data_IF_452670172583
#
_entry.id   IF_452670172583
#
_cell.length_a   1.000
_cell.length_b   1.000
_cell.length_c   1.000
_cell.angle_alpha   90.00
_cell.angle_beta   90.00
_cell.angle_gamma   90.00
#
_symmetry.space_group_name_H-M   'P 1'
#
loop_
_entity.id
_entity.type
_entity.pdbx_description
1 polymer ?
#
# COMPACT_ATOMS: atom_id res chain seq x y z
N UNK A 1 -22.81 16.65 25.80
CA UNK A 1 -22.42 16.29 24.45
C UNK A 1 -21.31 18.01 24.99
N UNK A 2 -19.80 17.52 25.37
CA UNK A 2 -19.35 17.80 26.13
C UNK A 2 -18.43 19.36 24.79
N UNK A 3 -18.97 20.20 25.23
CA UNK A 3 -18.19 21.41 23.98
C UNK A 3 -16.41 22.01 24.08
N UNK A 4 -15.85 21.64 23.22
CA UNK A 4 -14.40 20.89 23.30
C UNK A 4 -13.89 22.50 23.90
N UNK A 5 -12.45 22.46 24.49
CA UNK A 5 -12.51 23.94 25.41
C UNK A 5 -11.69 24.93 24.35
N UNK A 6 -11.12 24.69 23.55
CA UNK A 6 -10.90 26.13 22.04
C UNK A 6 -12.10 26.18 22.04
N UNK A 7 -13.24 25.70 21.54
CA UNK A 7 -14.38 26.29 21.45
C UNK A 7 -15.20 26.99 21.97
N UNK A 8 -15.09 26.81 22.98
CA UNK A 8 -15.60 27.91 24.16
C UNK A 8 -15.14 29.43 24.12
N UNK A 9 -13.74 28.63 24.03
CA UNK A 9 -12.85 30.34 23.33
C UNK A 9 -13.10 31.40 22.46
N UNK A 10 -13.23 30.45 21.77
CA UNK A 10 -13.67 30.98 20.05
C UNK A 10 -15.06 31.73 19.99
N UNK A 11 -16.33 30.91 20.85
CA UNK A 11 -17.42 31.83 21.03
C UNK A 11 -17.01 32.96 22.02
N UNK A 12 -16.13 32.78 23.05
CA UNK A 12 -15.97 34.26 24.17
C UNK A 12 -15.57 35.18 23.41
N UNK A 13 -14.94 34.78 22.48
CA UNK A 13 -13.76 35.85 21.62
C UNK A 13 -14.83 36.41 20.47
N UNK A 14 -15.62 35.94 19.73
CA UNK A 14 -16.64 36.15 19.21
C UNK A 14 -17.45 37.04 19.73
N UNK A 15 -17.77 36.59 20.98
CA UNK A 15 -19.19 37.06 21.89
C UNK A 15 -18.38 38.84 22.60
N UNK A 16 -17.46 38.73 22.87
CA UNK A 16 -16.56 39.50 23.19
C UNK A 16 -16.77 40.90 21.91
N UNK A 17 -15.83 40.24 21.13
CA UNK A 17 -15.85 41.48 19.78
C UNK A 17 -17.50 41.78 19.37
N UNK A 18 -18.72 41.37 19.22
CA UNK A 18 -20.00 41.65 19.68
C UNK A 18 -19.94 42.58 20.57
N UNK A 19 -19.81 42.39 22.18
CA UNK A 19 -20.11 43.40 22.89
C UNK A 19 -19.63 44.97 22.70
N UNK A 20 -18.47 44.52 22.40
CA UNK A 20 -17.46 46.12 21.61
C UNK A 20 -17.97 47.01 20.84
N UNK A 21 -18.43 45.80 19.78
CA UNK A 21 -19.08 46.81 18.50
C UNK A 21 -20.12 47.61 19.16
N UNK A 22 -20.94 47.15 19.83
CA UNK A 22 -22.35 47.47 20.41
C UNK A 22 -22.25 48.52 21.50
N UNK A 23 -20.98 48.05 21.97
CA UNK A 23 -20.71 49.61 22.86
C UNK A 23 -19.88 51.04 22.07
N UNK A 24 -19.52 50.60 21.11
CA UNK A 24 -18.99 51.30 20.45
C UNK A 24 -19.70 52.34 19.54
N UNK A 25 -20.77 51.21 18.91
CA UNK A 25 -22.18 52.01 18.71
C UNK A 25 -23.13 52.62 19.38
N UNK A 26 -23.52 52.41 20.95
CA UNK A 26 -24.10 52.90 21.88
C UNK A 26 -23.16 54.37 21.97
N UNK A 27 -21.60 54.33 22.55
CA UNK A 27 -21.23 55.66 22.44
C UNK A 27 -21.26 56.33 21.41
N UNK A 28 -21.08 56.72 20.34
CA UNK A 28 -21.56 57.08 18.84
C UNK A 28 -23.19 57.38 19.23
N UNK A 29 -23.76 57.21 19.17
CA UNK A 29 -25.32 57.11 19.47
C UNK A 29 -25.40 58.54 20.48
N UNK A 30 -24.91 58.55 21.98
CA UNK A 30 -24.94 59.02 22.88
C UNK A 30 -24.32 60.38 22.84
N UNK A 31 -23.02 60.03 21.88
CA UNK A 31 -22.04 61.36 21.59
C UNK A 31 -22.62 62.81 20.64
N UNK A 32 -23.78 61.77 19.40
CA UNK A 32 -24.42 62.21 18.60
C UNK A 32 -25.40 63.19 19.50
N UNK A 33 -26.35 62.85 20.29
CA UNK A 33 -27.53 63.48 21.21
C UNK A 33 -26.59 64.11 22.11
N UNK A 34 -25.71 64.19 23.10
CA UNK A 34 -25.15 65.21 23.90
C UNK A 34 -24.26 66.12 22.97
N UNK A 35 -23.72 66.12 21.82
CA UNK A 35 -23.32 66.94 20.96
C UNK A 35 -24.66 68.06 20.26
N UNK A 36 -25.45 67.64 19.81
CA UNK A 36 -26.79 68.43 19.69
C UNK A 36 -27.22 69.09 20.78
N UNK A 37 -27.24 68.51 21.84
CA UNK A 37 -27.98 69.06 23.52
C UNK A 37 -27.15 70.33 23.71
N UNK A 38 -25.67 70.13 23.41
CA UNK A 38 -24.56 71.16 24.00
C UNK A 38 -24.02 72.38 22.94
N UNK A 39 -25.03 71.86 21.63
CA UNK A 39 -24.99 73.05 20.50
C UNK A 39 -25.78 73.76 20.79
N UNK A 40 -27.20 73.88 21.57
CA UNK A 40 -28.06 74.52 21.31
C UNK A 40 -27.74 75.85 22.75
N UNK A 41 -26.78 74.81 23.67
CA UNK A 41 -26.32 75.89 24.97
C UNK A 41 -24.72 76.48 24.65
N UNK A 42 -25.03 77.04 23.89
CA UNK A 42 -23.71 78.15 24.40
C UNK A 42 -23.46 79.44 24.69
N UNK A 43 -23.19 79.74 26.24
CA UNK A 43 -21.99 80.19 26.75
C UNK A 43 -22.10 79.79 27.74
N UNK A 44 -20.79 80.53 28.53
CA UNK A 44 -20.25 79.39 30.22
C UNK A 44 -19.92 78.32 29.76
N UNK A 45 -18.41 77.61 29.25
CA UNK A 45 -18.22 76.71 30.11
C UNK A 45 -17.33 76.24 29.15
N UNK A 46 -16.07 76.73 28.90
CA UNK A 46 -14.80 75.58 27.74
C UNK A 46 -14.56 74.59 28.50
N UNK A 47 -14.30 74.32 29.58
CA UNK A 47 -13.59 73.10 29.84
C UNK A 47 -14.21 71.93 30.19
N UNK A 48 -15.46 71.71 30.33
CA UNK A 48 -16.21 70.03 30.34
C UNK A 48 -16.16 69.30 28.95
N UNK A 49 -16.16 70.18 28.07
CA UNK A 49 -17.11 69.84 26.76
C UNK A 49 -15.08 69.48 26.19
N UNK A 50 -14.20 69.96 26.45
CA UNK A 50 -12.76 69.36 26.13
C UNK A 50 -12.38 68.24 26.60
N UNK A 51 -12.51 68.08 27.78
CA UNK A 51 -12.30 66.60 28.65
C UNK A 51 -13.26 65.80 27.78
N UNK A 52 -14.71 66.03 27.75
CA UNK A 52 -15.94 64.82 27.09
C UNK A 52 -14.91 64.22 25.56
N UNK A 53 -14.31 65.63 24.96
CA UNK A 53 -13.91 65.05 23.25
C UNK A 53 -12.62 64.41 23.97
N UNK A 54 -11.95 64.67 24.51
CA UNK A 54 -10.67 63.52 24.93
C UNK A 54 -11.29 62.28 25.39
N UNK A 55 -11.87 62.24 26.62
CA UNK A 55 -12.48 60.43 26.56
C UNK A 55 -13.20 60.18 25.77
N UNK A 56 -13.75 60.48 25.00
CA UNK A 56 -14.18 60.43 23.63
C UNK A 56 -13.08 59.37 21.99
N UNK A 57 -12.25 59.78 22.57
CA UNK A 57 -11.00 59.99 21.58
C UNK A 57 -10.32 58.26 22.18
N UNK A 58 -10.30 58.57 23.34
CA UNK A 58 -9.63 57.56 24.23
C UNK A 58 -10.70 56.55 24.18
N UNK A 59 -11.74 56.78 24.45
CA UNK A 59 -12.74 54.87 24.10
C UNK A 59 -12.89 54.63 22.70
N UNK A 60 -13.15 55.52 21.97
CA UNK A 60 -12.80 54.96 20.34
C UNK A 60 -11.28 54.25 20.36
N UNK A 61 -10.42 54.97 20.37
CA UNK A 61 -9.05 54.01 20.44
C UNK A 61 -8.93 52.35 20.88
N UNK A 62 -9.48 52.30 22.08
CA UNK A 62 -9.01 51.06 23.44
C UNK A 62 -10.49 50.63 22.37
N UNK A 63 -11.43 50.88 22.02
CA UNK A 63 -12.60 49.96 21.55
C UNK A 63 -11.77 49.43 20.00
N UNK A 64 -10.99 50.23 19.66
CA UNK A 64 -10.31 49.62 18.47
C UNK A 64 -9.32 48.50 18.32
N UNK A 65 -8.34 49.21 19.06
CA UNK A 65 -7.21 48.38 20.03
C UNK A 65 -7.59 46.46 20.52
N UNK A 66 -8.65 46.83 21.09
CA UNK A 66 -9.46 45.66 21.76
C UNK A 66 -10.13 44.92 20.36
N UNK A 67 -10.86 45.14 19.17
CA UNK A 67 -11.38 44.25 18.25
C UNK A 67 -10.18 44.06 17.22
N UNK A 68 -9.06 44.56 17.24
CA UNK A 68 -7.61 44.22 16.34
C UNK A 68 -7.16 42.96 17.20
N UNK A 69 -6.97 43.09 18.81
CA UNK A 69 -6.66 42.05 19.30
C UNK A 69 -7.18 40.67 18.97
N UNK A 70 -8.66 40.25 19.33
CA UNK A 70 -9.64 39.65 19.21
C UNK A 70 -9.32 39.57 17.58
N UNK A 71 -9.51 39.93 16.85
CA UNK A 71 -8.90 39.51 15.29
C UNK A 71 -7.61 38.76 15.43
N UNK A 72 -6.77 38.95 16.06
CA UNK A 72 -5.21 38.52 15.93
C UNK A 72 -5.50 37.40 16.86
N UNK A 73 -5.99 36.84 17.96
CA UNK A 73 -5.72 35.90 18.43
C UNK A 73 -7.35 34.85 17.66
N UNK A 74 -8.12 35.25 17.26
CA UNK A 74 -9.16 34.41 16.03
C UNK A 74 -7.66 33.77 14.89
N UNK A 75 -7.29 34.69 14.47
CA UNK A 75 -6.40 34.33 12.78
C UNK A 75 -5.12 33.32 13.68
N UNK A 76 -4.52 33.51 14.79
CA UNK A 76 -3.35 32.75 15.36
C UNK A 76 -3.84 31.41 15.28
N UNK A 77 -5.03 31.56 16.18
CA UNK A 77 -5.62 29.95 16.79
C UNK A 77 -5.95 29.10 14.91
N UNK A 78 -6.63 29.84 14.22
CA UNK A 78 -6.93 29.29 12.90
C UNK A 78 -6.02 28.67 12.59
N UNK A 79 -5.22 29.65 11.77
CA UNK A 79 -3.95 28.87 11.42
C UNK A 79 -2.60 28.01 12.45
N UNK A 80 -2.80 27.82 13.57
CA UNK A 80 -2.12 26.96 14.42
C UNK A 80 -3.01 25.63 13.87
N UNK A 81 -4.17 25.86 13.74
CA UNK A 81 -5.38 24.65 13.55
C UNK A 81 -4.95 24.00 11.93
N UNK A 82 -4.91 25.24 10.74
CA UNK A 82 -4.34 24.43 9.51
C UNK A 82 -2.77 24.18 8.98
N UNK A 83 -2.08 24.48 9.94
CA UNK A 83 -0.49 23.90 9.97
C UNK A 83 -0.70 22.20 10.42
N UNK A 84 -1.26 21.63 11.76
CA UNK A 84 -1.01 21.13 11.72
C UNK A 84 -2.43 19.78 10.84
N UNK A 85 -3.05 20.47 10.27
CA UNK A 85 -3.63 19.49 8.89
C UNK A 85 -3.00 19.02 7.88
N UNK A 86 -1.88 20.33 7.52
CA UNK A 86 -0.69 20.40 6.56
C UNK A 86 0.36 19.65 6.82
N UNK A 87 0.74 18.71 7.92
CA UNK A 87 1.66 18.07 8.92
C UNK A 87 0.84 16.45 8.61
N UNK A 88 -0.70 16.24 8.63
CA UNK A 88 -1.36 14.84 8.34
C UNK A 88 -1.32 14.78 7.66
N UNK A 89 -1.55 15.97 6.21
CA UNK A 89 -1.72 15.60 5.18
C UNK A 89 -0.36 15.13 4.26
N UNK A 90 0.67 15.85 4.88
CA UNK A 90 2.47 15.38 4.35
C UNK A 90 2.44 13.94 4.92
N UNK A 91 2.05 13.94 6.09
CA UNK A 91 2.49 12.41 6.36
C UNK A 91 1.43 11.22 5.39
N UNK A 92 0.04 11.74 5.56
CA UNK A 92 -0.24 10.26 4.38
C UNK A 92 0.23 10.80 3.31
N UNK A 93 0.38 11.40 2.54
CA UNK A 93 1.38 12.09 0.99
C UNK A 93 2.65 11.21 1.09
N UNK A 94 3.67 11.06 2.11
CA UNK A 94 4.97 10.68 2.32
C UNK A 94 4.67 9.18 2.56
N UNK A 95 3.34 8.25 2.87
CA UNK A 95 3.44 6.92 3.09
C UNK A 95 2.83 6.40 1.87
N UNK A 96 2.65 7.16 0.75
CA UNK A 96 1.95 6.71 -0.58
C UNK A 96 2.48 6.81 -1.35
N UNK A 97 4.18 7.10 -0.82
CA UNK A 97 5.15 7.65 -1.68
C UNK A 97 6.57 6.15 -1.05
N UNK A 98 6.14 5.63 0.07
CA UNK A 98 6.65 4.35 0.62
C UNK A 98 6.30 3.16 0.19
N UNK A 99 7.06 2.44 -0.35
CA UNK A 99 6.57 0.87 -0.66
C UNK A 99 6.55 0.11 0.30
N UNK A 100 7.52 0.58 1.74
CA UNK A 100 6.54 0.09 3.24
C UNK A 100 5.14 0.33 3.58
N UNK A 101 4.08 -0.51 3.94
CA UNK A 101 2.89 0.82 4.35
C UNK A 101 2.96 0.03 5.79
N UNK A 102 3.69 0.79 6.61
CA UNK A 102 4.08 0.90 8.03
C UNK A 102 3.06 2.06 8.26
N UNK A 103 1.84 1.96 8.43
CA UNK A 103 0.55 2.58 8.85
C UNK A 103 1.05 2.68 10.76
N UNK A 104 1.66 1.62 11.25
CA UNK A 104 1.87 1.76 13.08
C UNK A 104 2.41 3.12 13.52
N UNK A 105 2.83 3.76 12.74
CA UNK A 105 3.51 5.47 12.93
C UNK A 105 2.30 6.02 13.20
N UNK A 106 0.99 6.46 12.52
CA UNK A 106 0.15 7.29 12.27
C UNK A 106 -0.59 7.18 13.54
N UNK A 107 -0.32 7.90 14.52
CA UNK A 107 -1.26 8.46 15.67
C UNK A 107 -2.08 9.61 15.36
N UNK A 108 -3.41 9.69 15.03
CA UNK A 108 -3.96 10.74 15.36
C UNK A 108 -4.58 11.36 16.43
N UNK A 109 -4.23 12.76 16.94
CA UNK A 109 -4.67 13.34 18.06
C UNK A 109 -6.20 13.29 18.70
N UNK A 110 -6.40 12.72 19.85
CA UNK A 110 -7.77 12.31 19.65
C UNK A 110 -8.74 13.43 20.68
N UNK A 111 -7.62 14.24 21.01
CA UNK A 111 -8.26 15.58 22.37
C UNK A 111 -8.46 16.95 21.36
N UNK A 112 -8.08 16.96 19.94
CA UNK A 112 -8.25 18.45 19.38
C UNK A 112 -9.52 19.03 18.60
N UNK A 113 -9.83 20.34 18.57
CA UNK A 113 -10.82 20.63 17.81
C UNK A 113 -11.40 19.43 16.58
N UNK A 114 -10.89 18.34 15.80
CA UNK A 114 -11.16 17.33 15.39
C UNK A 114 -10.70 16.22 15.84
N UNK A 115 -10.56 16.20 16.82
CA UNK A 115 -10.39 14.99 17.67
C UNK A 115 -11.16 13.89 16.95
N UNK A 116 -12.62 13.64 17.01
CA UNK A 116 -13.43 13.15 16.39
C UNK A 116 -12.96 12.51 15.10
N UNK A 117 -12.42 13.42 14.53
CA UNK A 117 -12.28 13.00 13.10
C UNK A 117 -10.83 12.01 13.46
N UNK A 118 -9.58 12.19 14.27
CA UNK A 118 -8.79 11.84 14.44
C UNK A 118 -8.89 10.34 14.88
N UNK A 119 -10.17 9.83 15.48
CA UNK A 119 -10.54 8.92 15.94
C UNK A 119 -11.02 8.16 14.98
N UNK A 120 -11.90 8.89 14.10
CA UNK A 120 -12.09 8.06 13.30
C UNK A 120 -10.59 7.60 11.85
N UNK A 121 -10.07 8.42 12.07
CA UNK A 121 -9.40 8.06 11.12
C UNK A 121 -8.05 7.02 11.28
N UNK A 122 -8.00 6.74 13.18
CA UNK A 122 -7.27 5.42 13.48
C UNK A 122 -8.11 4.73 13.37
N UNK A 123 -9.26 4.47 13.45
CA UNK A 123 -10.34 3.28 12.96
C UNK A 123 -10.48 2.90 11.92
N UNK A 124 -10.36 3.63 10.89
CA UNK A 124 -10.00 3.08 9.57
C UNK A 124 -8.47 2.48 9.19
N UNK A 125 -7.56 3.20 9.91
CA UNK A 125 -6.15 2.67 10.08
C UNK A 125 -6.26 1.16 10.60
N UNK A 126 -6.75 0.81 11.76
CA UNK A 126 -6.34 -0.01 12.23
C UNK A 126 -7.57 -1.20 11.53
N UNK A 127 -7.86 -1.06 10.70
CA UNK A 127 -9.47 -1.62 9.75
C UNK A 127 -8.33 -2.23 8.37
N UNK A 128 -7.58 -0.98 8.08
CA UNK A 128 -6.47 -1.45 7.28
C UNK A 128 -5.42 -2.69 7.47
N UNK A 129 -5.06 -1.96 8.72
CA UNK A 129 -3.95 -3.05 8.94
C UNK A 129 -4.93 -4.24 9.52
N UNK A 130 -5.66 -4.63 9.93
CA UNK A 130 -6.38 -6.12 10.45
C UNK A 130 -6.46 -6.51 9.41
N UNK A 131 -7.29 -5.93 8.19
CA UNK A 131 -7.20 -6.48 6.90
C UNK A 131 -5.74 -7.11 5.69
N UNK A 132 -5.16 -6.15 6.46
CA UNK A 132 -4.13 -6.82 5.78
C UNK A 132 -2.57 -7.88 6.57
N UNK A 133 -3.33 -8.38 7.46
CA UNK A 133 -2.66 -9.02 8.40
C UNK A 133 -3.94 -10.00 7.74
N UNK A 134 -4.80 -10.33 7.78
CA UNK A 134 -5.40 -11.64 7.58
C UNK A 134 -5.49 -11.77 6.05
N UNK A 135 -5.17 -10.93 5.54
CA UNK A 135 -4.71 -11.56 4.04
C UNK A 135 -3.51 -11.77 3.80
N UNK A 136 -2.26 -11.29 4.67
CA UNK A 136 -1.10 -12.61 4.98
C UNK A 136 -1.34 -14.14 5.15
N UNK A 137 -2.25 -13.56 6.30
CA UNK A 137 -2.10 -15.17 6.99
C UNK A 137 -3.10 -15.93 6.37
N UNK A 138 -4.31 -15.45 5.56
CA UNK A 138 -5.20 -16.46 4.33
C UNK A 138 -3.84 -17.26 3.43
N UNK A 139 -3.19 -16.36 2.70
CA UNK A 139 -2.00 -16.23 1.48
C UNK A 139 -1.18 -17.52 2.19
N UNK A 140 -1.16 -17.55 3.63
CA UNK A 140 -0.16 -18.63 4.44
C UNK A 140 -0.64 -19.29 4.84
N UNK A 141 -1.85 -19.65 4.75
CA UNK A 141 -2.58 -21.31 4.83
C UNK A 141 -2.85 -21.83 3.91
N UNK A 142 -3.19 -20.93 3.00
CA UNK A 142 -3.77 -21.32 1.51
C UNK A 142 -2.45 -22.44 1.09
N UNK A 143 -1.50 -21.84 1.18
CA UNK A 143 0.23 -22.18 0.51
C UNK A 143 -0.03 -23.41 1.04
N UNK A 144 0.31 -23.37 2.72
CA UNK A 144 0.55 -24.80 3.48
C UNK A 144 -0.42 -25.73 3.50
N UNK A 145 -2.05 -25.74 2.94
CA UNK A 145 -2.54 -26.41 2.49
C UNK A 145 -2.08 -26.98 1.27
N UNK A 146 -2.07 -26.30 0.14
CA UNK A 146 -1.40 -26.93 -1.31
C UNK A 146 -0.27 -27.77 -1.00
N UNK A 147 0.63 -27.11 -0.29
CA UNK A 147 1.42 -28.19 0.14
C UNK A 147 1.63 -28.98 0.82
N UNK A 148 0.70 -29.39 1.62
CA UNK A 148 0.14 -30.84 2.72
C UNK A 148 -0.76 -31.38 1.40
N UNK A 149 -1.38 -30.27 0.55
CA UNK A 149 -2.25 -31.69 -0.43
C UNK A 149 -0.85 -32.34 -2.18
N UNK A 150 0.21 -31.34 -2.01
CA UNK A 150 0.97 -32.02 -2.83
C UNK A 150 1.68 -32.95 -2.36
N UNK A 151 1.77 -33.04 -1.13
CA UNK A 151 2.93 -34.22 -0.62
C UNK A 151 1.84 -35.48 -0.49
N UNK A 152 0.50 -35.60 -0.51
CA UNK A 152 -0.06 -36.52 -0.58
C UNK A 152 -0.70 -37.16 -1.60
N UNK A 153 0.14 -36.39 -2.57
CA UNK A 153 0.43 -37.22 -3.98
C UNK A 153 1.30 -37.55 -4.55
N UNK A 154 1.25 -38.68 -5.05
CA UNK A 154 2.53 -39.69 -5.08
C UNK A 154 3.24 -39.02 -7.05
N UNK A 155 2.55 -38.23 -7.62
CA UNK A 155 2.31 -37.70 -9.02
C UNK A 155 3.80 -36.95 -8.88
N UNK A 156 4.46 -36.60 -9.74
CA UNK A 156 4.98 -35.60 -9.44
C UNK A 156 4.57 -34.08 -10.07
N UNK A 157 4.78 -33.11 -9.13
CA UNK A 157 4.19 -31.88 -9.87
C UNK A 157 5.33 -30.77 -9.55
N UNK A 158 5.06 -29.80 -10.29
CA UNK A 158 6.26 -28.46 -10.49
C UNK A 158 5.17 -27.41 -11.01
N UNK A 159 5.67 -26.12 -10.24
CA UNK A 159 5.17 -25.01 -10.71
C UNK A 159 5.59 -24.03 -10.97
N UNK A 160 5.44 -22.96 -11.76
CA UNK A 160 6.21 -22.59 -12.94
C UNK A 160 5.67 -20.72 -12.95
N UNK A 161 6.02 -19.86 -12.32
CA UNK A 161 5.46 -18.87 -12.47
C UNK A 161 6.14 -17.89 -13.50
N UNK A 162 5.10 -17.14 -13.97
CA UNK A 162 5.48 -16.73 -15.34
C UNK A 162 4.85 -14.83 -15.14
N UNK A 163 6.63 -14.81 -14.86
CA UNK A 163 7.19 -13.18 -14.77
C UNK A 163 7.59 -12.50 -16.30
N UNK A 164 6.68 -11.44 -16.73
CA UNK A 164 7.55 -10.65 -17.63
C UNK A 164 8.14 -11.48 -18.44
N UNK A 165 7.39 -13.10 -19.33
CA UNK A 165 7.61 -14.12 -20.18
C UNK A 165 8.64 -14.80 -19.41
N UNK A 166 9.25 -14.58 -18.35
CA UNK A 166 9.81 -15.22 -17.67
C UNK A 166 9.46 -16.34 -17.06
N UNK A 167 9.73 -17.99 -17.32
CA UNK A 167 9.71 -19.47 -16.49
C UNK A 167 10.41 -19.52 -15.39
N UNK A 168 9.98 -19.48 -14.34
CA UNK A 168 10.78 -19.46 -12.78
C UNK A 168 10.18 -20.53 -12.23
N UNK A 169 11.16 -21.47 -11.66
CA UNK A 169 10.45 -22.44 -10.82
C UNK A 169 9.77 -21.76 -9.91
N UNK A 170 8.36 -22.19 -8.97
CA UNK A 170 8.53 -21.58 -7.73
C UNK A 170 8.20 -22.79 -6.87
N UNK A 171 7.89 -23.85 -7.17
CA UNK A 171 7.76 -24.62 -6.34
C UNK A 171 7.16 -26.56 -7.19
N UNK A 172 7.83 -27.11 -6.36
CA UNK A 172 7.94 -28.69 -6.56
C UNK A 172 7.54 -29.45 -5.13
N UNK A 173 6.62 -30.34 -5.85
CA UNK A 173 6.62 -31.84 -4.01
C UNK A 173 7.75 -32.35 -4.54
N UNK A 174 7.49 -33.45 -3.23
CA UNK A 174 8.46 -34.41 -2.62
C UNK A 174 8.40 -35.52 -4.22
N UNK A 175 7.71 -35.76 -4.45
CA UNK A 175 7.69 -36.93 -6.10
C UNK A 175 8.26 -36.47 -6.92
N UNK A 176 8.18 -35.23 -7.36
CA UNK A 176 9.05 -34.55 -8.25
C UNK A 176 10.63 -34.78 -7.80
N UNK A 177 11.17 -34.32 -6.49
CA UNK A 177 12.48 -34.12 -5.77
C UNK A 177 12.95 -35.31 -5.62
N UNK A 178 12.32 -36.59 -5.76
CA UNK A 178 12.82 -37.91 -5.88
C UNK A 178 13.12 -38.58 -7.19
N UNK A 179 12.29 -37.72 -8.12
CA UNK A 179 12.44 -38.62 -9.49
C UNK A 179 13.77 -37.37 -10.50
N UNK A 180 13.26 -36.19 -10.01
CA UNK A 180 13.98 -35.56 -11.41
C UNK A 180 14.87 -34.81 -10.72
N UNK A 181 15.27 -34.09 -9.01
CA UNK A 181 15.98 -33.85 -8.74
C UNK A 181 16.91 -34.47 -7.66
N UNK A 182 17.32 -35.71 -7.97
CA UNK A 182 18.32 -36.57 -7.14
C UNK A 182 19.65 -36.36 -7.41
N UNK A 183 20.26 -36.19 -6.74
CA UNK A 183 21.81 -36.07 -6.84
C UNK A 183 22.55 -37.67 -6.80
N UNK A 184 23.83 -37.57 -6.99
CA UNK A 184 24.32 -38.47 -7.14
C UNK A 184 24.50 -39.51 -5.50
N UNK A 185 24.54 -38.34 -4.53
CA UNK A 185 25.11 -38.82 -3.03
C UNK A 185 23.49 -39.43 -2.54
N UNK A 186 23.15 -40.07 -1.52
CA UNK A 186 21.65 -40.53 -1.22
C UNK A 186 21.54 -39.91 -0.44
N UNK A 187 20.55 -39.10 -0.72
CA UNK A 187 19.74 -38.23 0.24
C UNK A 187 19.82 -36.86 -0.20
N UNK A 188 20.60 -36.66 -0.82
CA UNK A 188 20.77 -34.71 -1.71
C UNK A 188 19.81 -34.92 -3.00
N UNK A 189 19.19 -33.78 -3.15
CA UNK A 189 18.40 -33.08 -3.87
C UNK A 189 18.95 -31.83 -4.50
N UNK A 190 19.02 -31.58 -5.81
CA UNK A 190 18.81 -30.34 -6.44
C UNK A 190 18.23 -29.01 -5.71
N UNK A 191 18.44 -27.92 -5.18
CA UNK A 191 17.46 -26.81 -5.11
C UNK A 191 17.15 -25.94 -6.47
N UNK A 192 16.38 -26.54 -7.29
CA UNK A 192 15.29 -25.08 -8.70
C UNK A 192 14.93 -24.33 -8.07
N UNK A 193 14.50 -24.20 -6.88
CA UNK A 193 14.03 -23.05 -6.84
C UNK A 193 14.14 -21.58 -6.96
N UNK A 194 13.09 -21.08 -7.66
CA UNK A 194 13.66 -19.54 -7.67
C UNK A 194 14.81 -19.63 -9.32
N UNK A 195 14.76 -20.57 -10.30
CA UNK A 195 16.03 -20.99 -11.11
C UNK A 195 14.45 -20.47 -12.87
N UNK A 196 15.36 -20.26 -13.89
CA UNK A 196 14.87 -20.43 -14.58
C UNK A 196 14.51 -21.65 -15.55
N UNK A 197 13.17 -22.12 -16.03
CA UNK A 197 13.09 -23.42 -16.45
C UNK A 197 13.68 -24.12 -17.29
N UNK A 198 14.05 -22.75 -18.48
CA UNK A 198 15.10 -22.95 -19.65
C UNK A 198 16.70 -23.33 -19.05
N UNK A 199 17.27 -22.33 -18.18
CA UNK A 199 18.12 -22.59 -17.87
C UNK A 199 18.50 -23.94 -16.85
N UNK A 200 17.85 -24.64 -16.61
CA UNK A 200 17.74 -26.61 -15.55
C UNK A 200 18.39 -27.27 -17.16
N UNK A 201 19.79 -27.48 -17.05
CA UNK A 201 20.50 -27.97 -18.04
C UNK A 201 20.53 -29.57 -17.44
N UNK A 202 20.25 -30.56 -18.52
CA UNK A 202 20.25 -32.07 -17.71
C UNK A 202 22.35 -32.30 -17.69
N UNK A 203 22.25 -33.20 -16.97
CA UNK A 203 24.08 -33.27 -16.46
C UNK A 203 24.94 -32.42 -16.15
N UNK A 204 24.51 -31.07 -15.71
CA UNK A 204 25.36 -30.02 -15.15
C UNK A 204 24.43 -29.38 -13.93
N UNK A 205 25.20 -28.99 -12.91
CA UNK A 205 24.30 -29.18 -11.49
C UNK A 205 23.79 -27.37 -11.76
N UNK A 206 22.76 -26.99 -11.66
CA UNK A 206 22.16 -25.78 -11.77
C UNK A 206 22.92 -24.77 -11.20
N UNK A 207 23.00 -23.66 -11.96
CA UNK A 207 23.94 -22.65 -11.68
C UNK A 207 22.69 -21.50 -11.59
N UNK A 208 23.27 -20.54 -10.10
CA UNK A 208 22.09 -19.63 -10.41
C UNK A 208 22.08 -17.97 -10.94
N UNK A 209 23.04 -17.99 -11.89
CA UNK A 209 23.83 -16.82 -12.63
C UNK A 209 23.23 -16.17 -13.88
N UNK A 210 22.36 -16.84 -14.38
CA UNK A 210 21.55 -16.14 -15.15
C UNK A 210 20.37 -14.98 -15.21
N UNK A 211 20.37 -14.12 -16.00
CA UNK A 211 19.60 -12.51 -15.56
C UNK A 211 18.58 -12.34 -16.78
N UNK A 212 17.55 -13.33 -16.77
CA UNK A 212 16.17 -13.70 -17.94
C UNK A 212 16.50 -14.94 -18.98
N UNK A 213 15.22 -15.23 -19.44
CA UNK A 213 15.12 -16.53 -19.97
C UNK A 213 16.12 -16.15 -21.41
N UNK A 214 15.44 -14.89 -22.00
CA UNK A 214 16.26 -13.96 -23.29
C UNK A 214 17.82 -14.43 -23.43
N UNK A 215 18.52 -14.00 -21.88
CA UNK A 215 20.11 -14.03 -22.05
C UNK A 215 20.43 -15.70 -21.77
N UNK A 216 19.66 -16.75 -21.35
CA UNK A 216 19.66 -18.55 -21.72
C UNK A 216 19.82 -18.50 -22.85
N UNK A 217 18.92 -18.26 -23.50
CA UNK A 217 18.32 -18.97 -25.07
C UNK A 217 19.37 -18.10 -26.11
N UNK A 218 19.86 -17.30 -25.57
CA UNK A 218 20.71 -16.42 -27.10
C UNK A 218 22.42 -16.84 -26.67
N UNK A 219 22.12 -17.22 -25.27
CA UNK A 219 23.91 -17.85 -25.22
C UNK A 219 23.97 -19.54 -25.57
N UNK A 220 22.67 -19.88 -25.56
CA UNK A 220 22.66 -21.57 -25.62
C UNK A 220 23.17 -22.04 -27.48
N UNK A 221 23.92 -22.70 -28.30
CA UNK A 221 23.73 -23.11 -29.32
C UNK A 221 22.64 -24.09 -29.47
N UNK A 222 22.29 -24.55 -30.46
CA UNK A 222 20.89 -25.31 -30.67
C UNK A 222 21.62 -26.73 -30.34
N UNK A 223 22.85 -27.55 -30.56
CA UNK A 223 22.60 -28.34 -29.86
C UNK A 223 23.00 -28.47 -27.80
N UNK A 224 22.81 -27.43 -27.33
CA UNK A 224 22.88 -27.50 -25.88
C UNK A 224 21.15 -27.12 -25.39
N UNK A 225 20.49 -26.85 -26.59
CA UNK A 225 19.07 -26.89 -26.34
C UNK A 225 18.19 -28.38 -25.93
N UNK A 226 19.00 -29.46 -26.61
CA UNK A 226 18.86 -30.68 -26.52
C UNK A 226 18.98 -31.30 -25.22
N UNK A 227 20.02 -30.78 -24.51
CA UNK A 227 20.45 -31.27 -23.06
C UNK A 227 19.49 -30.60 -22.11
N UNK A 228 18.69 -29.53 -22.33
CA UNK A 228 17.19 -28.72 -21.73
C UNK A 228 16.62 -30.03 -21.14
N UNK A 229 16.22 -29.55 -19.69
CA UNK A 229 15.30 -30.63 -18.77
C UNK A 229 13.69 -30.10 -19.48
N UNK A 230 13.81 -28.45 -20.06
CA UNK A 230 12.48 -28.54 -20.56
C UNK A 230 13.04 -28.08 -22.34
N UNK A 231 12.52 -28.79 -23.13
CA UNK A 231 12.82 -28.54 -24.50
C UNK A 231 11.94 -28.00 -25.33
N UNK A 232 12.29 -27.45 -26.69
CA UNK A 232 11.42 -26.72 -27.30
C UNK A 232 9.71 -26.79 -27.45
N UNK A 233 9.35 -28.23 -27.52
CA UNK A 233 8.14 -28.71 -27.14
C UNK A 233 7.86 -28.54 -26.15
N UNK A 234 8.54 -29.01 -24.94
CA UNK A 234 7.71 -28.70 -23.73
C UNK A 234 7.16 -27.54 -23.93
N UNK A 235 8.14 -26.43 -23.94
CA UNK A 235 8.14 -24.81 -23.59
C UNK A 235 7.34 -25.08 -24.40
N UNK A 236 6.75 -24.91 -25.73
CA UNK A 236 5.18 -24.63 -26.92
C UNK A 236 4.17 -25.26 -26.11
N UNK A 237 4.69 -25.95 -25.01
CA UNK A 237 3.16 -26.41 -24.87
C UNK A 237 2.87 -26.03 -23.47
N UNK A 238 3.44 -24.99 -22.61
CA UNK A 238 3.21 -24.70 -21.84
C UNK A 238 2.62 -23.08 -22.79
N UNK A 239 3.03 -22.51 -23.65
CA UNK A 239 2.53 -21.16 -24.27
C UNK A 239 1.53 -21.59 -24.81
N UNK A 240 1.12 -23.00 -25.45
CA UNK A 240 -0.35 -22.50 -25.68
C UNK A 240 -0.93 -23.08 -25.09
N UNK A 241 -0.84 -23.62 -23.87
CA UNK A 241 -1.25 -23.50 -22.57
C UNK A 241 -1.91 -22.11 -22.08
N UNK A 242 -1.31 -21.51 -21.98
CA UNK A 242 -0.89 -20.07 -21.32
C UNK A 242 -1.84 -19.00 -22.72
N UNK A 243 -1.66 -19.22 -23.38
CA UNK A 243 -2.17 -19.02 -25.47
C UNK A 243 -4.01 -19.18 -25.17
N UNK A 244 -3.77 -20.09 -25.20
CA UNK A 244 -5.66 -20.72 -25.03
C UNK A 244 -6.52 -20.86 -24.06
N UNK A 245 -5.72 -20.26 -23.10
CA UNK A 245 -6.30 -20.54 -21.54
C UNK A 245 -7.14 -21.84 -21.07
N UNK A 246 -6.60 -22.79 -21.51
CA UNK A 246 -6.50 -24.11 -21.37
C UNK A 246 -5.79 -25.10 -20.85
N UNK A 247 -5.94 -26.53 -20.40
CA UNK A 247 -5.65 -27.38 -19.94
C UNK A 247 -4.66 -28.01 -21.40
N UNK A 248 -3.27 -28.16 -21.36
CA UNK A 248 -2.66 -28.63 -22.46
C UNK A 248 -2.05 -30.15 -21.80
N UNK A 249 -1.72 -30.98 -22.67
CA UNK A 249 -1.77 -32.11 -22.31
C UNK A 249 -0.62 -32.73 -23.62
N UNK A 250 0.90 -33.26 -23.18
CA UNK A 250 1.76 -33.83 -23.93
C UNK A 250 1.95 -35.44 -23.44
N UNK A 251 2.88 -35.63 -24.15
CA UNK A 251 3.23 -37.20 -24.14
C UNK A 251 4.96 -37.00 -24.40
N UNK A 252 5.88 -37.39 -23.45
CA UNK A 252 7.41 -36.89 -23.61
C UNK A 252 8.10 -37.67 -22.69
N UNK A 253 9.51 -37.93 -23.16
CA UNK A 253 9.94 -38.46 -22.10
C UNK A 253 10.93 -37.23 -21.93
N UNK A 254 11.01 -37.40 -20.35
CA UNK A 254 11.51 -36.36 -19.64
C UNK A 254 12.81 -37.06 -19.25
N UNK A 255 14.35 -36.37 -19.29
CA UNK A 255 15.05 -36.78 -18.53
C UNK A 255 16.04 -36.31 -17.16
N UNK A 256 15.95 -37.15 -16.19
CA UNK A 256 16.25 -36.26 -14.78
C UNK A 256 17.42 -35.20 -14.82
N UNK A 257 17.33 -34.56 -14.23
CA UNK A 257 18.22 -33.16 -13.87
C UNK A 257 19.63 -33.99 -14.52
N UNK A 258 19.88 -34.65 -13.37
CA UNK A 258 21.72 -35.57 -13.19
C UNK A 258 21.35 -36.31 -15.04
N UNK A 259 20.66 -36.42 -15.71
CA UNK A 259 20.70 -36.51 -16.99
C UNK A 259 21.19 -38.02 -17.09
N UNK A 260 20.82 -38.96 -16.06
CA UNK A 260 21.21 -40.35 -16.51
C UNK A 260 20.28 -41.49 -16.16
N UNK A 261 19.06 -41.03 -15.91
CA UNK A 261 17.56 -41.64 -16.23
C UNK A 261 17.08 -41.01 -17.24
N UNK A 262 15.78 -41.72 -18.14
CA UNK A 262 14.78 -41.30 -18.38
C UNK A 262 13.55 -41.57 -18.20
N UNK A 263 12.42 -40.88 -17.82
CA UNK A 263 11.31 -41.65 -17.82
C UNK A 263 10.20 -40.69 -19.30
N UNK A 264 9.19 -41.93 -19.06
CA UNK A 264 8.16 -42.04 -20.32
C UNK A 264 7.47 -41.56 -19.75
N UNK A 265 6.82 -40.38 -19.66
CA UNK A 265 5.31 -39.78 -19.15
C UNK A 265 4.59 -39.85 -20.25
N UNK A 266 3.13 -40.67 -20.49
CA UNK A 266 2.03 -40.91 -21.36
C UNK A 266 0.87 -39.81 -21.32
N UNK A 267 1.63 -38.93 -19.72
CA UNK A 267 0.52 -38.15 -19.82
C UNK A 267 1.19 -36.70 -18.83
N UNK A 268 1.30 -35.88 -19.78
CA UNK A 268 1.73 -34.43 -19.30
C UNK A 268 0.79 -33.10 -19.02
N UNK A 269 -0.04 -33.02 -18.22
CA UNK A 269 -1.24 -32.46 -17.85
C UNK A 269 -0.68 -31.11 -17.41
N UNK A 270 -0.45 -29.78 -18.29
CA UNK A 270 -0.28 -28.22 -17.77
C UNK A 270 -1.66 -27.53 -18.19
N UNK A 271 -1.40 -26.73 -16.81
CA UNK A 271 -2.90 -26.34 -16.25
C UNK A 271 -2.51 -24.62 -15.66
N UNK A 272 -2.53 -24.06 -16.79
CA UNK A 272 -2.08 -22.55 -16.58
C UNK A 272 -3.26 -22.51 -14.96
N UNK A 273 -2.82 -20.92 -14.55
CA UNK A 273 -3.69 -20.48 -13.64
C UNK A 273 -3.37 -18.91 -13.75
N UNK A 274 -4.33 -18.32 -14.13
CA UNK A 274 -5.19 -17.04 -13.85
C UNK A 274 -5.32 -16.09 -13.11
N UNK A 275 -5.23 -14.71 -12.80
CA UNK A 275 -6.06 -14.06 -11.84
C UNK A 275 -7.18 -13.98 -12.57
N UNK A 276 -7.80 -12.65 -11.77
CA UNK A 276 -9.10 -12.28 -11.80
C UNK A 276 -9.31 -11.43 -13.69
N UNK A 277 -8.14 -10.98 -13.81
CA UNK A 277 -7.93 -10.01 -14.98
C UNK A 277 -7.51 -10.91 -16.61
N UNK A 278 -7.48 -12.54 -15.96
CA UNK A 278 -7.16 -13.02 -17.08
C UNK A 278 -5.52 -13.51 -17.57
N UNK A 279 -4.99 -12.73 -16.77
CA UNK A 279 -3.56 -12.61 -17.24
C UNK A 279 -2.74 -13.98 -16.00
N UNK A 280 -2.10 -14.82 -17.43
CA UNK A 280 -1.46 -16.30 -16.84
C UNK A 280 -0.04 -15.87 -15.64
N UNK A 281 -0.63 -15.91 -14.38
CA UNK A 281 0.25 -15.79 -13.33
C UNK A 281 1.17 -17.22 -13.07
N UNK A 282 0.78 -18.59 -13.35
CA UNK A 282 1.60 -19.62 -13.09
C UNK A 282 1.29 -20.77 -13.64
N UNK A 283 1.98 -21.96 -14.13
CA UNK A 283 2.08 -23.00 -14.90
C UNK A 283 2.02 -24.24 -13.45
N UNK A 284 1.04 -25.01 -13.54
CA UNK A 284 1.12 -26.01 -12.76
C UNK A 284 1.25 -27.34 -13.80
N UNK A 285 2.22 -28.13 -13.58
CA UNK A 285 2.23 -29.08 -14.35
C UNK A 285 2.57 -30.50 -13.31
N UNK A 286 1.59 -31.75 -14.01
CA UNK A 286 1.52 -32.87 -13.38
C UNK A 286 2.57 -33.75 -14.53
N UNK A 287 2.99 -34.74 -13.74
CA UNK A 287 3.90 -35.56 -14.80
C UNK A 287 2.96 -37.24 -14.18
N UNK A 288 1.64 -37.40 -14.91
CA UNK A 288 1.21 -38.96 -14.68
C UNK A 288 1.69 -39.98 -15.64
N UNK A 289 1.92 -41.28 -14.67
CA UNK A 289 2.40 -42.12 -15.58
C UNK A 289 3.35 -42.57 -15.73
N UNK A 290 4.21 -41.86 -15.07
CA UNK A 290 5.70 -42.01 -15.29
C UNK A 290 6.46 -43.42 -15.72
N UNK A 291 6.86 -44.36 -16.46
CA UNK A 291 7.63 -45.12 -16.76
C UNK A 291 8.94 -44.89 -16.78
N UNK A 292 10.25 -45.39 -16.37
CA UNK A 292 11.81 -45.95 -16.65
C UNK A 292 12.09 -46.28 -17.44
N UNK A 293 12.72 -45.78 -18.73
CA UNK A 293 12.92 -46.58 -20.02
C UNK A 293 14.32 -47.20 -19.68
N UNK A 294 14.07 -48.31 -19.50
CA UNK A 294 15.37 -49.03 -19.65
C UNK A 294 15.92 -49.19 -21.25
N UNK A 295 17.47 -48.50 -20.81
CA UNK A 295 18.12 -48.45 -21.69
C UNK A 295 18.43 -49.61 -21.81
#
# INVERSE_FOLDING_TARGET
MVIPQQTKIKIYIITSIIVYIISLVSIFIINMYVSNLFRSVTALTASPLAFLNRLYIFLIVMCLVSVVFGIYIFIMSFIRGINRYRDLARRIANITEQEDFNLKSIEFPKEDEFGNVGVYFNQIISKIQRFDELKTQRIKIEKQKFELLSRMIDTPILVVSIEKDDKIVKYYNESFEKIFARKEEEGEYYDIKNLYLAALKVGEPPTKNYKGVLDVFNKMSEGELIYSFIDKEFDNAINIAIADKTKTVIKKDIRTIRGDEVYRSDLIEIYPIWNDYGTTMEVVIFFNKLRKVKR
#
